data_IF_725328875469
#
_entry.id   IF_725328875469
#
_cell.length_a   1.000
_cell.length_b   1.000
_cell.length_c   1.000
_cell.angle_alpha   90.00
_cell.angle_beta   90.00
_cell.angle_gamma   90.00
#
_symmetry.space_group_name_H-M   'P 1'
#
loop_
_entity.id
_entity.type
_entity.pdbx_description
1 polymer ?
#
# COMPACT_ATOMS: atom_id res chain seq x y z
N UNK A 1 -27.08 -9.90 27.93
CA UNK A 1 -25.90 -10.49 26.97
C UNK A 1 -25.81 -9.74 25.90
N UNK A 2 -25.31 -8.73 25.44
CA UNK A 2 -25.38 -8.25 24.05
C UNK A 2 -23.94 -8.50 23.46
N UNK A 3 -24.76 -9.28 22.12
CA UNK A 3 -23.93 -9.73 21.00
C UNK A 3 -23.33 -8.23 20.31
N UNK A 4 -22.08 -7.80 20.33
CA UNK A 4 -21.68 -6.81 19.34
C UNK A 4 -22.18 -7.45 18.24
N UNK A 5 -22.21 -7.01 17.30
CA UNK A 5 -22.99 -7.00 16.17
C UNK A 5 -21.53 -6.55 15.45
N UNK A 6 -21.38 -7.59 14.30
CA UNK A 6 -20.65 -7.61 12.98
C UNK A 6 -19.91 -6.24 12.68
N UNK A 7 -18.63 -6.34 13.45
CA UNK A 7 -18.20 -5.10 13.05
C UNK A 7 -17.66 -5.18 11.94
N UNK A 8 -18.14 -4.47 10.55
CA UNK A 8 -17.57 -3.96 9.61
C UNK A 8 -16.59 -2.95 10.37
N UNK A 9 -15.97 -2.94 10.41
CA UNK A 9 -14.71 -1.81 10.83
C UNK A 9 -14.80 -0.99 9.99
N UNK A 10 -15.44 0.05 9.67
CA UNK A 10 -15.41 0.91 9.01
C UNK A 10 -13.75 1.70 9.12
N UNK A 11 -12.87 0.95 7.70
CA UNK A 11 -11.74 1.70 7.85
C UNK A 11 -11.23 3.21 8.24
N UNK A 12 -10.65 2.75 9.52
CA UNK A 12 -10.26 4.15 9.65
C UNK A 12 -10.00 5.38 8.88
N UNK A 13 -10.23 6.65 8.86
CA UNK A 13 -9.61 7.80 7.63
C UNK A 13 -8.39 7.23 7.53
N UNK A 14 -7.42 6.62 8.48
CA UNK A 14 -6.41 6.47 8.13
C UNK A 14 -5.98 5.61 7.38
N UNK A 15 -6.55 4.36 7.70
CA UNK A 15 -6.48 3.14 6.29
C UNK A 15 -7.17 3.26 5.03
N UNK A 16 -8.04 4.26 4.90
CA UNK A 16 -8.27 4.48 3.69
C UNK A 16 -7.81 5.89 2.95
N UNK A 17 -6.70 6.54 3.53
CA UNK A 17 -5.73 7.16 3.38
C UNK A 17 -4.61 6.68 2.72
N UNK A 18 -4.10 5.11 3.53
CA UNK A 18 -2.94 4.02 3.32
C UNK A 18 -3.89 3.06 1.64
N UNK A 19 -4.66 2.89 2.13
CA UNK A 19 -5.54 2.31 0.75
C UNK A 19 -5.08 3.07 -0.78
N UNK A 20 -5.92 4.19 -0.63
CA UNK A 20 -5.50 5.38 -1.56
C UNK A 20 -4.43 5.46 -1.74
N UNK A 21 -3.21 5.51 -0.91
CA UNK A 21 -2.21 5.80 -1.14
C UNK A 21 -1.17 4.67 -1.71
N UNK A 22 -1.42 3.53 -1.32
CA UNK A 22 -0.72 2.19 -1.72
C UNK A 22 -1.08 2.19 -3.30
N UNK A 23 -2.64 1.81 -3.69
CA UNK A 23 -3.58 2.28 -4.79
C UNK A 23 -2.28 2.94 -5.89
N UNK A 24 -2.07 4.01 -5.24
CA UNK A 24 -1.32 4.76 -6.41
C UNK A 24 0.21 4.58 -6.52
N UNK A 25 0.88 4.03 -5.13
CA UNK A 25 2.30 3.27 -5.52
C UNK A 25 1.94 2.06 -6.69
N UNK A 26 0.65 1.28 -6.59
CA UNK A 26 0.76 0.33 -7.15
C UNK A 26 0.56 0.71 -9.09
N UNK A 27 -0.50 1.35 -9.45
CA UNK A 27 -0.82 2.55 -10.36
C UNK A 27 0.83 2.72 -11.01
N UNK A 28 1.65 3.48 -10.60
CA UNK A 28 2.59 4.49 -11.03
C UNK A 28 3.77 2.83 -11.43
N UNK A 29 3.84 2.10 -10.05
CA UNK A 29 4.60 0.88 -10.40
C UNK A 29 4.20 -0.11 -11.57
N UNK A 30 2.99 0.08 -12.21
CA UNK A 30 2.45 -0.53 -13.15
C UNK A 30 2.85 -0.02 -14.49
N UNK A 31 2.50 1.55 -14.42
CA UNK A 31 2.94 2.35 -15.42
C UNK A 31 4.60 2.79 -15.74
N UNK A 32 5.31 2.49 -14.22
CA UNK A 32 6.05 2.29 -14.97
C UNK A 32 7.52 1.39 -14.96
N UNK A 33 6.24 0.20 -15.36
CA UNK A 33 6.41 -1.52 -15.93
C UNK A 33 7.91 -2.24 -14.76
N UNK A 34 7.54 -1.69 -13.52
CA UNK A 34 7.96 -2.65 -12.61
C UNK A 34 7.27 -3.43 -11.71
N UNK A 35 5.97 -3.66 -12.00
CA UNK A 35 5.38 -4.85 -11.52
C UNK A 35 4.41 -5.11 -12.65
N UNK A 36 3.81 -6.63 -13.16
CA UNK A 36 2.89 -6.95 -14.06
C UNK A 36 1.47 -7.00 -13.65
N UNK A 37 0.55 -7.23 -14.33
CA UNK A 37 -1.12 -7.32 -14.12
C UNK A 37 -1.49 -8.37 -12.97
N UNK A 38 -0.40 -9.19 -13.09
CA UNK A 38 -0.79 -10.78 -11.84
C UNK A 38 0.41 -10.55 -10.96
N UNK A 39 0.70 -9.27 -10.38
CA UNK A 39 1.88 -9.24 -9.28
C UNK A 39 1.08 -9.32 -8.13
N UNK A 40 1.15 -10.41 -6.80
CA UNK A 40 0.79 -10.32 -5.58
C UNK A 40 1.63 -9.63 -4.66
N UNK A 41 1.58 -8.62 -3.89
CA UNK A 41 2.60 -8.30 -2.97
C UNK A 41 2.48 -9.18 -1.70
N UNK A 42 3.86 -9.38 -1.74
CA UNK A 42 4.51 -10.54 -0.32
C UNK A 42 4.24 -9.37 1.02
N UNK A 43 3.58 -10.31 1.89
CA UNK A 43 3.73 -9.89 3.37
C UNK A 43 5.16 -8.36 3.55
N UNK A 44 6.23 -8.82 3.24
CA UNK A 44 7.27 -7.80 3.43
C UNK A 44 7.04 -6.31 2.25
N UNK A 45 6.79 -6.62 1.61
CA UNK A 45 6.44 -5.53 0.58
C UNK A 45 5.28 -4.54 1.25
N UNK A 46 4.15 -5.61 1.81
CA UNK A 46 3.03 -4.51 2.68
C UNK A 46 3.35 -4.03 3.87
N UNK A 47 4.25 -4.36 4.66
CA UNK A 47 5.33 -3.90 5.24
C UNK A 47 5.93 -2.49 5.10
N UNK A 48 6.80 -2.70 3.95
CA UNK A 48 7.30 -1.78 3.68
C UNK A 48 6.84 -0.67 2.89
N UNK A 49 5.69 -0.88 2.31
CA UNK A 49 4.50 0.39 1.90
C UNK A 49 4.15 1.12 3.41
N UNK A 50 3.53 0.19 4.22
CA UNK A 50 3.11 0.81 5.64
C UNK A 50 4.17 1.64 6.28
N UNK A 51 5.29 1.08 6.12
CA UNK A 51 6.55 2.22 6.78
C UNK A 51 6.93 3.45 6.12
N UNK A 52 6.55 3.49 4.62
CA UNK A 52 6.62 4.47 3.87
C UNK A 52 6.00 5.33 4.30
N UNK A 53 4.26 5.10 4.06
CA UNK A 53 3.62 5.85 4.11
C UNK A 53 3.60 6.20 5.75
N UNK A 54 4.18 5.82 6.75
CA UNK A 54 4.31 6.38 8.04
C UNK A 54 5.44 7.88 8.25
N UNK A 55 6.83 6.90 7.41
CA UNK A 55 7.62 8.03 7.05
C UNK A 55 7.16 9.53 6.34
N UNK A 56 5.57 9.29 6.09
CA UNK A 56 5.23 10.45 4.92
C UNK A 56 6.16 10.72 3.36
N UNK A 57 6.04 9.27 3.28
CA UNK A 57 6.79 9.63 1.70
C UNK A 57 5.48 9.69 0.40
N UNK A 58 6.09 10.00 -0.42
CA UNK A 58 5.32 10.12 -1.60
C UNK A 58 5.18 8.66 -2.14
N UNK A 59 3.99 8.59 -3.38
CA UNK A 59 3.88 7.13 -3.57
C UNK A 59 5.05 6.96 -4.43
N UNK A 60 5.14 8.13 -5.71
CA UNK A 60 6.26 8.25 -6.29
C UNK A 60 7.94 8.00 -5.83
N UNK A 61 8.03 8.26 -4.78
CA UNK A 61 9.36 7.69 -3.65
C UNK A 61 9.31 6.07 -3.56
N UNK A 62 8.01 6.27 -2.79
CA UNK A 62 7.93 4.79 -2.49
C UNK A 62 7.90 3.62 -3.38
N UNK A 63 7.58 4.17 -4.55
CA UNK A 63 7.40 3.20 -5.92
C UNK A 63 9.50 3.14 -6.17
N UNK A 64 9.86 4.27 -6.32
CA UNK A 64 11.09 4.43 -6.18
C UNK A 64 12.42 3.21 -5.05
N UNK A 65 11.99 3.81 -3.60
CA UNK A 65 12.20 2.97 -2.91
C UNK A 65 12.40 1.29 -2.82
N UNK A 66 10.89 1.13 -3.05
CA UNK A 66 10.27 -0.99 -3.02
C UNK A 66 11.05 -1.17 -4.37
N UNK A 67 10.93 -0.80 -5.59
CA UNK A 67 11.76 -1.36 -6.67
C UNK A 67 12.38 -1.03 -7.25
N UNK A 68 12.92 0.42 -7.32
CA UNK A 68 14.41 0.69 -8.27
C UNK A 68 15.61 0.41 -7.75
N UNK A 69 15.78 -0.30 -6.16
CA UNK A 69 16.76 -0.91 -5.40
C UNK A 69 17.26 -2.11 -6.26
N UNK A 70 16.96 -2.72 -7.41
CA UNK A 70 17.09 -3.94 -8.44
C UNK A 70 17.92 -4.10 -9.27
N UNK A 71 18.25 -2.48 -9.80
CA UNK A 71 18.71 -2.20 -11.20
C UNK A 71 20.46 -1.66 -11.06
#
# INVERSE_FOLDING_TARGET
MFIPSDQIALPSSRELDLCAWANAVYEKAFEDGFIRALWEPDDTIVRRLQAYFHTGLSPAEAVSACFCLNH
#
